data_IF_365302211428
#
_entry.id   IF_365302211428
#
_cell.length_a   1.000
_cell.length_b   1.000
_cell.length_c   1.000
_cell.angle_alpha   90.00
_cell.angle_beta   90.00
_cell.angle_gamma   90.00
#
_symmetry.space_group_name_H-M   'P 1'
#
loop_
_entity.id
_entity.type
_entity.pdbx_description
1 polymer ?
#
# COMPACT_ATOMS: atom_id res chain seq x y z
N UNK A 1 -35.34 60.53 -66.08
CA UNK A 1 -35.78 61.22 -65.07
C UNK A 1 -35.40 59.74 -64.27
N UNK A 2 -33.72 59.53 -63.88
CA UNK A 2 -33.11 58.25 -63.46
C UNK A 2 -32.07 58.04 -63.07
N UNK A 3 -31.15 59.71 -62.20
CA UNK A 3 -29.72 59.94 -61.75
C UNK A 3 -29.51 59.61 -60.63
N UNK A 4 -30.82 60.83 -59.69
CA UNK A 4 -30.82 61.01 -58.58
C UNK A 4 -31.48 59.82 -57.48
N UNK A 5 -31.92 58.67 -57.83
CA UNK A 5 -32.46 57.66 -56.98
C UNK A 5 -31.16 56.94 -57.24
N UNK A 6 -30.33 56.78 -57.51
CA UNK A 6 -29.60 55.61 -57.70
C UNK A 6 -28.25 55.93 -56.76
N UNK A 7 -27.71 57.70 -56.47
CA UNK A 7 -27.07 58.49 -56.13
C UNK A 7 -27.69 57.93 -54.20
N UNK A 8 -28.79 57.77 -54.19
CA UNK A 8 -29.26 57.74 -53.03
C UNK A 8 -29.37 56.73 -52.21
N UNK A 9 -29.72 55.60 -53.00
CA UNK A 9 -30.02 54.53 -52.38
C UNK A 9 -28.26 53.80 -52.27
N UNK A 10 -27.32 53.91 -52.53
CA UNK A 10 -25.72 54.14 -52.54
C UNK A 10 -25.14 54.23 -51.17
N UNK A 11 -25.56 55.48 -51.15
CA UNK A 11 -25.49 56.40 -49.80
C UNK A 11 -26.68 55.48 -48.51
N UNK A 12 -27.27 55.43 -48.78
CA UNK A 12 -28.27 54.62 -48.03
C UNK A 12 -27.23 53.25 -47.42
N UNK A 13 -26.83 52.62 -48.39
CA UNK A 13 -26.46 51.00 -47.94
C UNK A 13 -25.17 51.34 -47.37
N UNK A 14 -24.19 52.56 -47.81
CA UNK A 14 -22.80 53.08 -46.97
C UNK A 14 -22.87 53.18 -45.60
N UNK A 15 -24.29 53.86 -44.77
CA UNK A 15 -24.58 54.17 -43.58
C UNK A 15 -24.96 53.14 -43.10
N UNK A 16 -25.46 52.17 -43.81
CA UNK A 16 -26.07 51.27 -43.14
C UNK A 16 -25.43 49.83 -42.82
N UNK A 17 -24.41 49.63 -43.73
CA UNK A 17 -23.18 48.05 -43.18
C UNK A 17 -22.42 48.67 -41.80
N UNK A 18 -21.57 50.03 -41.33
CA UNK A 18 -20.88 49.58 -40.14
C UNK A 18 -22.14 49.39 -39.59
N UNK A 19 -23.31 49.56 -39.31
CA UNK A 19 -24.33 49.23 -38.17
C UNK A 19 -24.50 47.88 -37.61
N UNK A 20 -24.43 47.18 -38.47
CA UNK A 20 -24.72 46.07 -38.74
C UNK A 20 -23.19 44.95 -38.30
N UNK A 21 -22.05 45.69 -38.71
CA UNK A 21 -20.49 45.29 -38.12
C UNK A 21 -20.78 45.60 -36.55
N UNK A 22 -21.28 46.29 -35.76
CA UNK A 22 -21.08 46.16 -35.12
C UNK A 22 -21.82 45.72 -33.36
N UNK A 23 -22.70 44.78 -33.72
CA UNK A 23 -23.58 43.70 -33.29
C UNK A 23 -22.94 42.50 -32.50
N UNK A 24 -21.88 41.89 -32.80
CA UNK A 24 -21.10 40.91 -33.08
C UNK A 24 -19.86 40.72 -31.62
N UNK A 25 -19.97 42.06 -30.64
CA UNK A 25 -18.89 41.88 -29.70
C UNK A 25 -19.69 41.21 -28.19
N UNK A 26 -20.85 41.08 -28.10
CA UNK A 26 -21.31 40.86 -27.26
C UNK A 26 -21.94 39.40 -26.44
N UNK A 27 -22.11 38.99 -28.20
CA UNK A 27 -22.90 37.30 -28.00
C UNK A 27 -21.62 36.39 -27.73
N UNK A 28 -20.28 36.42 -27.67
CA UNK A 28 -19.46 35.61 -27.69
C UNK A 28 -19.26 34.50 -26.12
N UNK A 29 -20.04 33.38 -26.58
CA UNK A 29 -19.53 32.66 -25.35
C UNK A 29 -18.95 33.30 -24.27
N UNK A 30 -19.72 34.02 -23.06
CA UNK A 30 -18.64 33.64 -21.69
C UNK A 30 -18.75 32.50 -21.49
N UNK A 31 -18.44 31.37 -20.53
CA UNK A 31 -18.34 30.39 -19.81
C UNK A 31 -18.23 30.83 -18.72
N UNK A 32 -19.40 31.99 -17.98
CA UNK A 32 -19.12 32.47 -16.54
C UNK A 32 -19.47 33.97 -16.44
N UNK A 33 -19.85 34.43 -15.58
CA UNK A 33 -20.20 36.00 -14.59
C UNK A 33 -18.87 36.58 -15.70
N UNK A 34 -19.07 37.62 -16.55
CA UNK A 34 -18.18 38.85 -17.22
C UNK A 34 -17.16 39.49 -15.51
N UNK A 35 -16.61 40.06 -15.64
CA UNK A 35 -16.12 40.64 -14.54
C UNK A 35 -16.85 42.01 -14.13
N UNK A 36 -18.00 42.54 -15.25
CA UNK A 36 -18.41 43.94 -15.23
C UNK A 36 -20.21 43.24 -14.22
N UNK A 37 -20.47 41.83 -14.72
CA UNK A 37 -21.43 41.58 -14.09
C UNK A 37 -21.10 41.14 -12.59
N UNK A 38 -19.76 41.10 -12.20
CA UNK A 38 -19.63 40.53 -10.92
C UNK A 38 -19.51 41.78 -10.03
N UNK A 39 -19.05 42.67 -10.94
CA UNK A 39 -18.36 44.59 -10.06
C UNK A 39 -19.60 44.86 -9.88
N UNK A 40 -20.57 44.98 -10.81
CA UNK A 40 -21.43 46.15 -10.72
C UNK A 40 -23.68 45.21 -10.98
N UNK A 41 -23.44 44.42 -10.36
CA UNK A 41 -24.52 43.34 -9.91
C UNK A 41 -24.96 43.84 -8.90
N UNK A 42 -26.45 44.16 -8.14
CA UNK A 42 -27.14 44.06 -7.22
C UNK A 42 -28.03 43.04 -7.10
N UNK A 43 -27.97 42.65 -8.19
CA UNK A 43 -29.14 40.84 -8.59
C UNK A 43 -28.58 39.68 -7.35
N UNK A 44 -29.20 38.73 -7.27
CA UNK A 44 -28.96 37.35 -7.05
C UNK A 44 -28.35 36.80 -7.84
N UNK A 45 -27.91 36.24 -7.50
CA UNK A 45 -26.60 35.16 -8.55
C UNK A 45 -26.15 34.05 -7.91
N UNK A 46 -26.58 32.20 -8.70
CA UNK A 46 -26.43 31.60 -8.56
C UNK A 46 -24.78 31.05 -7.95
N UNK A 47 -23.81 32.24 -7.96
CA UNK A 47 -22.30 31.83 -7.30
C UNK A 47 -22.12 32.96 -6.02
N UNK A 48 -20.99 32.40 -5.35
CA UNK A 48 -20.78 33.04 -3.96
C UNK A 48 -19.52 33.69 -4.39
N UNK A 49 -19.70 34.95 -4.16
CA UNK A 49 -18.49 36.19 -4.18
C UNK A 49 -17.75 35.85 -2.99
N UNK A 50 -16.66 35.44 -3.00
CA UNK A 50 -15.73 35.26 -1.58
C UNK A 50 -14.56 36.24 -1.79
N UNK A 51 -14.25 37.02 -1.14
CA UNK A 51 -13.32 38.38 -0.83
C UNK A 51 -12.40 37.30 -0.39
N UNK A 52 -11.09 37.43 -1.00
CA UNK A 52 -9.90 36.64 -0.13
C UNK A 52 -9.29 37.80 0.57
N UNK A 53 -9.89 37.59 1.71
CA UNK A 53 -9.22 37.83 2.96
C UNK A 53 -8.51 36.84 3.84
N UNK A 54 -7.38 37.55 5.20
CA UNK A 54 -7.25 36.43 5.78
C UNK A 54 -8.04 35.67 6.61
N UNK A 55 -9.02 36.25 6.80
CA UNK A 55 -10.20 35.51 7.74
C UNK A 55 -11.21 34.97 7.00
N UNK A 56 -11.19 35.12 5.57
CA UNK A 56 -11.83 34.23 4.50
C UNK A 56 -11.58 33.01 4.01
N UNK A 57 -9.73 33.03 3.98
CA UNK A 57 -8.78 31.88 3.78
C UNK A 57 -8.58 30.61 4.53
N UNK A 58 -8.50 31.32 6.19
CA UNK A 58 -8.44 30.73 7.30
C UNK A 58 -8.98 29.17 7.04
N UNK A 59 -10.24 29.16 7.16
CA UNK A 59 -10.84 27.74 7.06
C UNK A 59 -9.92 26.37 6.00
N UNK A 60 -9.29 27.21 4.61
CA UNK A 60 -9.23 26.57 4.00
C UNK A 60 -7.93 26.46 3.53
N UNK A 61 -7.06 27.02 4.52
CA UNK A 61 -6.04 26.75 4.72
C UNK A 61 -5.24 25.61 4.99
N UNK A 62 -4.13 24.72 4.91
CA UNK A 62 -3.17 23.38 5.41
C UNK A 62 -2.91 24.02 7.01
N UNK A 63 -4.25 22.98 7.91
CA UNK A 63 -3.51 23.42 9.21
C UNK A 63 -1.99 23.29 9.02
N UNK A 64 -1.24 24.04 10.25
CA UNK A 64 0.24 23.24 10.80
C UNK A 64 0.44 22.36 10.95
N UNK A 65 1.68 21.12 10.28
CA UNK A 65 1.69 20.39 10.85
C UNK A 65 1.99 19.55 12.23
N UNK A 66 1.39 18.41 12.47
CA UNK A 66 1.76 18.40 14.08
C UNK A 66 2.82 18.44 14.10
N UNK A 67 3.47 18.30 15.60
CA UNK A 67 5.01 17.90 15.83
C UNK A 67 4.76 17.00 16.15
N UNK A 68 6.20 16.08 15.02
CA UNK A 68 6.11 14.56 15.26
C UNK A 68 6.56 14.46 16.78
N UNK A 69 5.88 13.16 17.12
CA UNK A 69 5.69 12.66 18.47
C UNK A 69 7.08 11.88 18.31
N UNK A 70 7.82 11.75 19.28
CA UNK A 70 9.24 11.06 19.23
C UNK A 70 9.12 9.70 19.77
N UNK A 71 7.82 9.49 20.23
CA UNK A 71 7.43 7.63 20.16
C UNK A 71 6.90 7.27 18.99
N UNK A 72 7.93 7.01 18.16
CA UNK A 72 8.07 6.51 16.98
C UNK A 72 7.83 5.42 17.53
N UNK A 73 7.57 4.08 17.51
CA UNK A 73 7.50 2.73 17.82
C UNK A 73 8.72 2.12 17.91
N UNK A 74 10.09 2.11 18.88
CA UNK A 74 11.18 1.30 18.48
C UNK A 74 10.77 0.27 18.14
N UNK A 75 11.33 -0.37 16.86
CA UNK A 75 11.21 -1.61 16.27
C UNK A 75 11.76 -2.84 17.70
N UNK A 76 10.44 -3.06 18.00
CA UNK A 76 10.50 -4.00 19.15
C UNK A 76 10.46 -5.50 17.89
N UNK A 77 11.29 -6.37 18.41
CA UNK A 77 11.45 -7.24 17.30
C UNK A 77 10.35 -8.33 17.91
N UNK A 78 9.23 -8.68 16.61
CA UNK A 78 7.83 -9.05 16.60
C UNK A 78 8.53 -10.66 17.18
N UNK A 79 7.99 -11.49 18.03
CA UNK A 79 8.08 -12.97 18.24
C UNK A 79 7.31 -13.12 17.27
N UNK A 80 7.56 -13.90 16.19
CA UNK A 80 7.02 -14.92 15.27
C UNK A 80 5.83 -16.14 15.80
N UNK A 81 5.23 -15.98 15.66
CA UNK A 81 3.90 -17.00 15.46
C UNK A 81 3.33 -17.66 14.71
N UNK A 82 3.80 -18.89 14.61
CA UNK A 82 3.46 -19.65 13.66
C UNK A 82 1.93 -19.67 13.23
N UNK A 83 1.28 -19.76 12.13
CA UNK A 83 -0.38 -19.36 11.49
C UNK A 83 0.13 -20.99 10.18
N UNK A 84 -1.58 -20.97 10.17
CA UNK A 84 -2.04 -22.15 9.53
C UNK A 84 -1.50 -21.56 8.32
N UNK A 85 -0.82 -22.23 6.90
CA UNK A 85 -0.16 -22.11 5.66
C UNK A 85 1.45 -21.57 5.78
N UNK A 86 1.82 -21.55 7.07
CA UNK A 86 3.27 -21.32 6.90
C UNK A 86 4.49 -22.86 7.04
N UNK A 87 5.40 -22.56 5.95
CA UNK A 87 6.21 -23.36 5.66
C UNK A 87 7.50 -24.04 6.57
N UNK A 88 7.48 -24.55 7.25
CA UNK A 88 8.40 -24.98 8.00
C UNK A 88 9.94 -25.64 7.68
N UNK A 89 11.16 -25.45 7.83
CA UNK A 89 12.09 -26.24 8.12
C UNK A 89 12.40 -27.35 8.86
N UNK A 90 12.48 -28.36 9.50
CA UNK A 90 13.04 -29.10 10.60
C UNK A 90 13.86 -30.22 10.27
N UNK A 91 14.82 -29.54 10.42
CA UNK A 91 16.37 -30.64 11.01
C UNK A 91 16.40 -31.78 12.28
N UNK A 92 15.96 -32.67 12.66
CA UNK A 92 16.43 -33.35 13.57
C UNK A 92 17.77 -34.28 13.05
N UNK A 93 18.70 -34.54 14.45
CA UNK A 93 19.59 -35.03 14.14
C UNK A 93 19.93 -35.85 15.75
N UNK A 94 20.25 -36.95 15.70
CA UNK A 94 20.91 -37.94 16.96
C UNK A 94 22.66 -37.62 17.45
N UNK A 95 22.94 -37.52 18.88
CA UNK A 95 23.87 -37.52 18.93
C UNK A 95 24.36 -38.82 19.80
N UNK A 96 23.30 -40.06 19.89
CA UNK A 96 23.60 -41.36 20.12
C UNK A 96 24.41 -42.07 18.99
N UNK A 97 25.13 -42.87 19.58
CA UNK A 97 25.61 -43.75 18.22
C UNK A 97 25.19 -44.78 18.09
N UNK A 98 23.99 -45.17 19.11
CA UNK A 98 23.73 -46.44 19.59
C UNK A 98 21.69 -46.21 19.85
N UNK A 99 20.78 -47.05 18.89
CA UNK A 99 19.80 -46.78 18.34
C UNK A 99 19.53 -45.11 17.97
N UNK A 100 20.53 -44.88 17.05
CA UNK A 100 19.67 -44.04 16.22
C UNK A 100 18.92 -43.79 15.05
N UNK A 101 18.12 -43.31 14.59
CA UNK A 101 17.13 -43.30 13.91
C UNK A 101 16.83 -41.81 12.69
N UNK A 102 17.89 -41.21 13.62
CA UNK A 102 18.10 -39.80 12.60
C UNK A 102 19.84 -39.66 12.55
N UNK A 103 20.22 -39.05 11.44
CA UNK A 103 21.39 -39.26 11.00
C UNK A 103 21.97 -37.97 11.83
N UNK A 104 23.16 -38.41 12.13
CA UNK A 104 23.88 -37.43 12.89
C UNK A 104 24.29 -35.79 12.21
N UNK A 105 24.52 -35.16 13.20
CA UNK A 105 24.93 -33.80 13.19
C UNK A 105 26.62 -33.65 11.97
N UNK A 106 27.35 -34.48 12.46
CA UNK A 106 28.50 -34.72 11.30
C UNK A 106 28.40 -34.77 10.28
N UNK A 107 26.92 -35.32 9.66
CA UNK A 107 26.83 -35.42 8.51
C UNK A 107 25.38 -34.27 7.89
N UNK A 108 24.81 -33.59 8.80
CA UNK A 108 23.82 -32.54 8.57
C UNK A 108 22.49 -32.91 8.87
N UNK A 109 22.58 -34.11 9.61
CA UNK A 109 21.08 -34.14 10.03
C UNK A 109 20.08 -34.64 8.99
N UNK A 110 18.74 -35.00 10.15
CA UNK A 110 17.69 -35.43 8.81
C UNK A 110 16.85 -34.34 8.73
N UNK A 111 16.76 -34.23 7.39
CA UNK A 111 16.29 -32.57 7.29
C UNK A 111 14.38 -32.96 6.74
N UNK A 112 13.80 -32.25 6.74
CA UNK A 112 11.93 -31.84 6.61
C UNK A 112 12.08 -30.86 5.88
N UNK A 113 12.26 -31.05 4.93
CA UNK A 113 11.74 -29.81 3.93
C UNK A 113 10.36 -29.35 3.86
N UNK A 114 10.10 -28.58 3.42
CA UNK A 114 8.62 -27.57 3.06
C UNK A 114 7.27 -28.19 3.94
N UNK A 115 7.77 -28.05 5.26
CA UNK A 115 6.61 -29.14 5.96
C UNK A 115 5.80 -27.66 6.51
N UNK A 116 4.69 -27.61 5.89
CA UNK A 116 3.27 -26.96 5.83
C UNK A 116 2.67 -27.19 6.57
N UNK A 117 2.69 -26.27 7.60
CA UNK A 117 1.35 -26.03 8.72
C UNK A 117 -0.19 -26.09 7.80
N UNK A 118 -0.83 -27.25 8.30
CA UNK A 118 -2.44 -27.16 7.55
C UNK A 118 -2.81 -26.72 8.33
N UNK A 119 -4.86 -26.75 7.60
CA UNK A 119 -5.62 -25.28 7.97
C UNK A 119 -5.79 -26.05 9.65
N UNK A 120 -5.71 -26.87 10.31
CA UNK A 120 -5.98 -27.28 11.45
C UNK A 120 -4.99 -26.90 12.50
N UNK A 121 -3.59 -25.71 11.86
CA UNK A 121 -2.85 -25.85 12.38
C UNK A 121 -1.64 -26.90 13.09
N UNK A 122 -1.68 -27.85 12.19
CA UNK A 122 -0.78 -28.69 12.83
C UNK A 122 0.00 -29.49 11.38
N UNK A 123 1.43 -30.22 11.96
CA UNK A 123 1.99 -30.54 11.08
C UNK A 123 2.48 -31.99 11.39
N UNK A 124 2.46 -32.83 10.05
CA UNK A 124 2.85 -34.55 10.50
C UNK A 124 4.02 -34.90 9.98
N UNK A 125 4.71 -35.05 10.72
CA UNK A 125 6.12 -35.79 11.33
C UNK A 125 6.34 -36.85 11.25
N UNK A 126 7.16 -38.07 10.34
CA UNK A 126 7.59 -39.22 10.62
C UNK A 126 7.86 -39.35 12.05
N UNK A 127 7.42 -40.47 12.79
CA UNK A 127 7.89 -41.08 14.22
C UNK A 127 7.45 -39.97 15.25
N UNK A 128 6.91 -38.60 14.82
CA UNK A 128 6.32 -37.68 15.90
C UNK A 128 4.75 -37.49 15.57
N UNK A 129 4.48 -37.98 14.65
CA UNK A 129 2.92 -37.97 14.30
C UNK A 129 2.54 -36.55 13.86
N UNK A 130 1.35 -36.64 14.29
CA UNK A 130 0.23 -34.86 14.23
C UNK A 130 0.95 -34.16 15.26
N UNK A 131 1.57 -32.60 15.13
CA UNK A 131 1.44 -31.93 16.22
C UNK A 131 1.16 -30.71 16.00
N UNK A 132 0.41 -30.27 16.88
CA UNK A 132 0.23 -28.47 16.83
C UNK A 132 0.94 -27.61 16.75
N UNK A 133 1.08 -26.89 15.98
CA UNK A 133 1.93 -25.93 16.34
C UNK A 133 1.58 -24.38 15.95
N UNK A 134 0.29 -23.68 15.88
CA UNK A 134 -0.11 -22.91 15.87
C UNK A 134 -0.25 -22.09 16.88
N UNK A 135 -0.15 -20.85 16.39
CA UNK A 135 0.19 -20.21 17.59
C UNK A 135 1.25 -20.12 18.58
N UNK A 136 2.68 -21.12 18.30
CA UNK A 136 3.66 -21.56 18.69
C UNK A 136 4.79 -21.05 18.23
N UNK A 137 5.83 -20.40 18.83
CA UNK A 137 7.57 -20.08 18.13
C UNK A 137 7.70 -20.97 17.74
N UNK A 138 9.06 -21.08 16.83
CA UNK A 138 9.80 -22.09 16.55
C UNK A 138 10.27 -22.84 17.16
N UNK A 139 10.99 -22.44 18.48
CA UNK A 139 11.88 -22.51 19.38
C UNK A 139 10.74 -23.55 20.38
N UNK A 140 9.19 -23.11 20.64
CA UNK A 140 8.16 -23.95 21.21
C UNK A 140 7.98 -25.27 21.02
N UNK A 141 7.87 -25.01 19.22
CA UNK A 141 7.83 -26.39 18.29
C UNK A 141 8.79 -27.34 18.17
N UNK A 142 10.20 -26.66 18.22
CA UNK A 142 11.35 -27.75 19.00
C UNK A 142 11.28 -28.62 19.97
N UNK A 143 11.06 -27.78 21.20
CA UNK A 143 10.68 -28.21 22.26
C UNK A 143 9.66 -29.35 22.24
N UNK A 144 8.82 -29.23 21.73
CA UNK A 144 7.21 -29.81 21.76
C UNK A 144 7.83 -31.39 20.75
N UNK A 145 8.38 -31.25 19.73
CA UNK A 145 9.38 -32.11 18.86
C UNK A 145 10.24 -33.25 19.62
N UNK A 146 11.19 -32.48 20.01
CA UNK A 146 12.04 -33.17 21.25
C UNK A 146 11.68 -33.74 22.08
N UNK A 147 10.03 -33.55 22.97
CA UNK A 147 9.81 -34.20 24.03
C UNK A 147 8.93 -35.26 23.38
N UNK A 148 8.58 -35.19 22.22
CA UNK A 148 7.52 -36.52 21.58
C UNK A 148 8.80 -37.41 21.43
N UNK A 149 9.73 -37.25 20.74
CA UNK A 149 10.98 -37.84 20.17
C UNK A 149 11.03 -38.81 21.41
N UNK A 150 11.48 -38.11 22.52
CA UNK A 150 11.52 -38.80 23.86
C UNK A 150 10.94 -40.49 24.09
N UNK A 151 11.98 -41.36 24.31
CA UNK A 151 11.77 -42.93 24.00
C UNK A 151 11.44 -43.53 22.59
N UNK A 152 11.56 -42.75 21.39
CA UNK A 152 12.09 -43.30 20.06
C UNK A 152 13.99 -43.26 19.72
N UNK A 153 13.60 -42.62 20.29
CA UNK A 153 15.69 -41.93 20.65
C UNK A 153 15.94 -41.43 21.72
N UNK A 154 17.28 -42.25 22.21
CA UNK A 154 18.24 -41.74 23.68
C UNK A 154 18.03 -40.07 23.65
N UNK A 155 18.95 -39.46 22.65
CA UNK A 155 18.95 -37.79 22.53
C UNK A 155 18.87 -36.89 21.13
N UNK A 156 17.38 -37.07 20.40
CA UNK A 156 17.39 -35.81 19.29
C UNK A 156 18.12 -34.27 19.66
N UNK A 157 18.23 -33.62 18.83
CA UNK A 157 18.77 -32.54 18.37
C UNK A 157 18.03 -31.77 17.58
N UNK A 158 17.10 -30.87 17.48
CA UNK A 158 15.89 -30.65 16.64
C UNK A 158 15.85 -28.95 16.29
N UNK A 159 16.24 -28.12 15.24
CA UNK A 159 16.08 -27.75 14.74
C UNK A 159 14.88 -26.81 13.52
N UNK A 160 13.97 -26.14 14.27
CA UNK A 160 12.84 -25.52 13.38
C UNK A 160 12.81 -24.29 12.83
N UNK A 161 12.81 -23.87 11.67
CA UNK A 161 13.34 -22.48 10.73
C UNK A 161 12.08 -22.70 9.78
N UNK A 162 11.77 -21.25 10.07
CA UNK A 162 10.33 -20.90 8.93
C UNK A 162 10.69 -20.62 8.18
N UNK A 163 10.87 -21.39 6.44
CA UNK A 163 11.00 -20.94 5.52
C UNK A 163 10.32 -20.31 4.33
N UNK A 164 9.05 -19.92 4.82
CA UNK A 164 8.35 -19.24 3.81
C UNK A 164 7.13 -19.01 5.15
N UNK A 165 6.91 -17.77 4.80
CA UNK A 165 5.54 -16.99 5.86
C UNK A 165 4.64 -16.45 5.16
N UNK A 166 3.71 -16.78 5.28
CA UNK A 166 2.07 -16.28 5.92
C UNK A 166 2.14 -14.94 6.76
N UNK A 167 2.39 -15.43 7.90
CA UNK A 167 2.32 -15.17 9.53
C UNK A 167 3.11 -13.48 9.13
N UNK A 168 4.04 -13.35 8.97
CA UNK A 168 5.24 -12.24 8.53
C UNK A 168 5.19 -11.20 7.37
N UNK A 169 4.27 -11.35 6.83
CA UNK A 169 4.54 -10.81 5.54
C UNK A 169 3.12 -9.52 5.09
N UNK A 170 3.65 -8.68 4.75
CA UNK A 170 3.44 -7.53 4.08
C UNK A 170 2.70 -7.26 2.44
N UNK A 171 1.56 -6.75 2.19
CA UNK A 171 1.19 -7.06 0.67
C UNK A 171 1.42 -5.63 0.18
N UNK A 172 2.48 -4.91 -0.51
CA UNK A 172 2.47 -3.70 -1.10
C UNK A 172 1.91 -4.01 -2.33
N UNK A 173 0.61 -2.81 -2.78
CA UNK A 173 0.22 -2.71 -3.77
C UNK A 173 0.05 -1.25 -4.22
N UNK A 174 -0.58 -0.75 -5.36
CA UNK A 174 -0.62 1.01 -6.07
C UNK A 174 0.57 1.26 -6.41
N UNK A 175 0.65 2.68 -6.56
CA UNK A 175 1.87 3.05 -7.29
C UNK A 175 2.91 3.15 -6.46
N UNK A 176 3.20 2.20 -6.46
CA UNK A 176 5.34 1.64 -5.95
C UNK A 176 5.40 0.98 -7.29
N UNK A 177 6.99 0.60 -7.59
CA UNK A 177 7.84 0.49 -8.57
C UNK A 177 7.71 -1.48 -8.95
N UNK A 178 7.78 -1.78 -7.68
CA UNK A 178 7.70 -3.29 -7.41
C UNK A 178 6.51 -3.89 -6.38
N UNK A 179 5.10 -3.39 -6.97
CA UNK A 179 4.42 -4.03 -6.12
C UNK A 179 4.81 -6.07 -5.81
N UNK A 180 3.99 -6.10 -4.82
CA UNK A 180 4.68 -7.82 -4.37
C UNK A 180 4.38 -8.07 -2.87
N UNK A 181 4.56 -9.14 -2.57
CA UNK A 181 4.49 -9.37 -0.88
C UNK A 181 5.83 -9.27 -0.66
N UNK A 182 6.18 -8.70 0.61
CA UNK A 182 7.20 -8.63 1.25
C UNK A 182 7.26 -9.42 2.59
N UNK A 183 8.27 -10.25 3.09
CA UNK A 183 8.52 -10.64 4.27
C UNK A 183 9.30 -9.93 5.48
N UNK A 184 9.10 -10.66 7.06
CA UNK A 184 9.57 -10.17 8.39
C UNK A 184 10.62 -10.69 8.94
N UNK A 185 11.03 -12.18 7.84
CA UNK A 185 11.75 -13.21 8.19
C UNK A 185 13.16 -12.57 8.04
N UNK A 186 13.44 -11.64 7.55
CA UNK A 186 14.63 -11.25 7.49
C UNK A 186 15.02 -9.69 8.24
N UNK A 187 13.97 -9.56 9.50
CA UNK A 187 14.41 -8.67 10.68
C UNK A 187 13.21 -7.94 10.29
N UNK A 188 13.03 -7.04 11.48
CA UNK A 188 11.71 -6.08 11.74
C UNK A 188 11.21 -5.49 10.13
N UNK A 189 10.60 -5.54 10.20
CA UNK A 189 9.48 -5.03 8.76
C UNK A 189 8.54 -3.68 9.12
N UNK A 190 9.29 -2.87 9.44
CA UNK A 190 8.45 -1.29 9.19
C UNK A 190 7.77 -0.80 7.66
N UNK A 191 6.65 0.21 8.56
CA UNK A 191 5.84 0.77 6.92
C UNK A 191 7.20 1.49 5.96
N UNK A 192 8.12 1.63 6.69
CA UNK A 192 9.31 2.27 5.89
C UNK A 192 9.39 1.41 5.04
N UNK A 193 10.34 0.57 5.53
CA UNK A 193 11.05 -0.77 5.11
C UNK A 193 10.06 -1.34 4.01
N UNK A 194 8.93 -1.81 4.43
CA UNK A 194 8.02 -2.64 3.26
C UNK A 194 8.22 -1.26 2.03
N UNK A 195 7.94 -0.20 1.92
CA UNK A 195 7.70 1.21 0.89
C UNK A 195 9.02 0.92 0.47
N UNK A 196 10.15 0.91 1.04
CA UNK A 196 11.76 0.95 0.61
C UNK A 196 11.68 -0.37 -0.49
N UNK A 197 11.42 -1.46 -0.02
CA UNK A 197 12.07 -2.35 -0.30
C UNK A 197 10.82 -2.41 -1.82
N UNK A 198 9.63 -2.50 -2.06
CA UNK A 198 8.87 -2.08 -3.16
C UNK A 198 9.39 -1.14 -3.33
N UNK A 199 10.56 -0.31 -3.75
CA UNK A 199 10.73 0.17 -4.49
C UNK A 199 11.21 1.76 -4.18
N UNK A 200 9.61 1.95 -3.72
CA UNK A 200 9.50 3.41 -3.21
C UNK A 200 8.23 4.13 -4.07
N UNK A 201 7.36 5.37 -3.86
CA UNK A 201 6.14 5.62 -4.68
C UNK A 201 7.07 6.07 -6.30
N UNK A 202 6.03 5.40 -6.50
CA UNK A 202 6.14 5.83 -8.65
C UNK A 202 5.47 7.41 -8.43
N UNK A 203 6.29 8.25 -8.61
CA UNK A 203 5.68 9.92 -9.27
C UNK A 203 4.91 9.60 -10.42
N UNK A 204 3.43 9.28 -10.52
CA UNK A 204 3.04 9.53 -11.47
C UNK A 204 3.20 10.50 -12.30
N UNK A 205 3.30 10.83 -13.93
CA UNK A 205 3.68 12.08 -14.47
C UNK A 205 2.21 12.48 -14.39
N UNK A 206 1.79 14.24 -13.57
CA UNK A 206 0.54 14.44 -12.91
C UNK A 206 0.53 14.82 -14.91
#
# INVERSE_FOLDING_TARGET
MTVKSIRFTLRASTICLPLVLAGCGSLLSSAGPSRFAVMNSDATQDYILVDLTAQTIAPYMRPPEPELSSSVALPDVPEIRLVPGDVLRIMIADTATDGAIFAPLSVGGTVFDNQRIDSKGTISLPYVGRAKVSNMTPGEVEASIRKRLKGITSDAQVQVTLTGDLSGSVLVVGAVKTPGRFSALQGPLTLLDAINRAGGPVLGKV
#
